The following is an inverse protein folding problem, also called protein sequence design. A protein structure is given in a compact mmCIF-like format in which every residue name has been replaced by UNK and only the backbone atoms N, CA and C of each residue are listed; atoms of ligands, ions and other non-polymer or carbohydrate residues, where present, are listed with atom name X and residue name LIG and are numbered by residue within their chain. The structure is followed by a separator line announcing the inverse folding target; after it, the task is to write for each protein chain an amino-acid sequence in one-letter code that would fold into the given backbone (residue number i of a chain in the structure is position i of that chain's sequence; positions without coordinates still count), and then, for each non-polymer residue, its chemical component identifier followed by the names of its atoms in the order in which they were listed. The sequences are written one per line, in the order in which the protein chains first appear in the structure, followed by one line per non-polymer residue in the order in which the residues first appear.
data_IF_343456354712
#
_entry.id   IF_343456354712
#
_cell.length_a   1.000
_cell.length_b   1.000
_cell.length_c   1.000
_cell.angle_alpha   90.00
_cell.angle_beta   90.00
_cell.angle_gamma   90.00
#
_symmetry.space_group_name_H-M   'P 1'
#
loop_
_entity.id
_entity.type
_entity.pdbx_description
1 polymer ?
#
# COMPACT_ATOMS: atom_id res chain seq x y z
N UNK A 1 8.54 -7.73 1.48
CA UNK A 1 9.95 -8.38 2.10
C UNK A 1 9.70 -7.93 3.07
N UNK A 2 9.75 -6.55 3.82
CA UNK A 2 10.15 -6.68 5.15
C UNK A 2 9.07 -7.64 6.47
N UNK A 3 7.81 -8.13 5.89
CA UNK A 3 7.21 -8.77 6.83
C UNK A 3 7.85 -10.51 6.65
N UNK A 4 8.79 -10.69 6.03
CA UNK A 4 9.18 -12.24 5.80
C UNK A 4 10.21 -12.23 7.52
N UNK A 5 10.84 -11.11 7.23
CA UNK A 5 12.10 -11.14 8.40
C UNK A 5 11.25 -10.90 9.29
N UNK A 6 10.25 -9.88 9.76
CA UNK A 6 9.83 -9.97 11.20
C UNK A 6 9.23 -11.46 11.59
N UNK A 7 8.53 -11.72 10.60
CA UNK A 7 7.95 -12.95 10.85
C UNK A 7 8.64 -14.41 11.38
N UNK A 8 9.85 -14.45 10.56
CA UNK A 8 11.23 -15.17 10.92
C UNK A 8 11.96 -15.12 11.91
N UNK A 9 11.87 -13.56 12.71
CA UNK A 9 12.55 -13.00 14.29
C UNK A 9 11.21 -13.42 14.88
N UNK A 10 10.33 -13.56 14.48
CA UNK A 10 9.02 -13.65 15.50
C UNK A 10 8.59 -15.02 16.34
N UNK A 11 8.73 -16.16 14.91
CA UNK A 11 8.84 -17.58 15.28
C UNK A 11 7.32 -18.54 15.27
N UNK A 12 7.22 -19.55 16.09
CA UNK A 12 6.16 -19.92 15.97
C UNK A 12 4.80 -19.44 16.36
N UNK A 13 4.95 -18.41 17.39
CA UNK A 13 3.45 -17.55 17.68
C UNK A 13 2.85 -17.01 16.53
N UNK A 14 3.63 -16.66 15.57
CA UNK A 14 2.86 -16.09 14.72
C UNK A 14 2.23 -16.90 13.58
N UNK A 15 1.17 -16.61 13.43
CA UNK A 15 0.12 -17.57 12.33
C UNK A 15 -0.21 -16.44 10.96
N UNK A 16 0.99 -16.37 9.63
CA UNK A 16 0.82 -15.42 8.69
C UNK A 16 -0.27 -15.42 8.12
N UNK A 17 -1.23 -16.74 7.83
CA UNK A 17 -2.72 -16.92 7.21
C UNK A 17 -3.46 -16.15 8.34
N UNK A 18 -3.38 -16.26 9.50
CA UNK A 18 -4.77 -15.40 10.54
C UNK A 18 -4.31 -14.08 10.93
N UNK A 19 -3.05 -13.61 10.89
CA UNK A 19 -2.67 -12.31 11.74
C UNK A 19 -2.24 -11.65 10.51
N UNK A 20 -2.40 -10.32 10.76
CA UNK A 20 -2.04 -9.62 9.84
C UNK A 20 -0.66 -8.72 10.07
N UNK A 21 -0.11 -8.32 9.21
CA UNK A 21 1.47 -7.60 8.92
C UNK A 21 1.55 -6.88 10.39
N UNK A 22 0.51 -5.55 10.81
CA UNK A 22 0.82 -4.61 11.73
C UNK A 22 0.77 -5.26 13.02
N UNK A 23 0.30 -6.47 12.99
CA UNK A 23 0.85 -7.48 14.70
C UNK A 23 2.24 -7.65 14.51
N UNK A 24 3.12 -7.95 13.66
CA UNK A 24 4.60 -7.80 13.98
C UNK A 24 5.09 -6.99 14.21
N UNK A 25 4.74 -5.59 14.25
CA UNK A 25 4.95 -4.36 14.56
C UNK A 25 5.03 -4.07 16.00
N UNK A 26 3.79 -5.09 16.76
CA UNK A 26 3.39 -4.82 18.12
C UNK A 26 4.18 -4.63 19.08
N UNK A 27 4.57 -3.66 20.23
CA UNK A 27 5.52 -3.89 21.60
C UNK A 27 5.78 -4.95 22.18
N UNK A 28 6.72 -5.92 22.11
CA UNK A 28 7.26 -7.01 23.09
C UNK A 28 7.26 -7.78 21.55
N UNK A 29 7.22 -8.10 20.29
CA UNK A 29 7.40 -8.65 19.37
C UNK A 29 9.05 -8.78 19.03
N UNK A 30 9.77 -10.09 18.81
CA UNK A 30 11.04 -9.78 18.35
C UNK A 30 11.32 -9.43 17.23
N UNK A 31 10.50 -9.32 16.44
CA UNK A 31 10.76 -8.56 14.84
C UNK A 31 10.03 -7.33 14.83
N UNK A 32 9.11 -6.45 15.79
CA UNK A 32 8.67 -5.41 15.90
C UNK A 32 9.72 -4.39 14.91
N UNK A 33 10.78 -4.03 15.39
CA UNK A 33 11.46 -3.15 14.95
C UNK A 33 11.84 -3.18 13.41
N UNK A 34 11.62 -4.34 12.68
CA UNK A 34 12.47 -4.56 11.32
C UNK A 34 10.50 -4.11 10.34
N UNK A 35 9.59 -4.49 10.87
CA UNK A 35 8.56 -4.34 10.84
C UNK A 35 7.75 -2.71 10.56
N UNK A 36 8.07 -2.07 12.11
CA UNK A 36 7.92 -0.66 11.97
C UNK A 36 9.42 0.12 10.85
N UNK A 37 10.46 -0.68 10.31
CA UNK A 37 11.72 0.12 9.37
C UNK A 37 10.79 -0.42 8.28
N UNK A 38 10.18 -1.15 7.82
CA UNK A 38 9.37 -1.47 6.41
C UNK A 38 8.07 -0.44 6.38
N UNK A 39 7.10 -0.17 7.52
CA UNK A 39 6.21 0.65 7.42
C UNK A 39 7.01 2.07 7.24
N UNK A 40 8.27 2.69 7.90
CA UNK A 40 8.49 4.12 7.80
C UNK A 40 9.48 3.60 6.63
N UNK A 41 9.98 2.92 5.96
CA UNK A 41 10.65 2.92 4.65
C UNK A 41 9.42 3.28 2.72
N UNK A 42 8.52 2.25 3.74
CA UNK A 42 7.32 2.36 1.94
C UNK A 42 6.72 3.44 2.46
N UNK A 43 6.31 4.23 3.93
CA UNK A 43 5.72 5.64 4.21
C UNK A 43 6.55 6.73 2.97
N UNK A 44 7.80 6.84 3.63
CA UNK A 44 8.93 7.63 2.81
C UNK A 44 8.68 7.64 1.29
N UNK A 45 8.56 6.10 0.74
CA UNK A 45 8.80 5.90 -0.82
C UNK A 45 7.43 6.77 -1.38
N UNK A 46 6.41 6.05 -0.63
CA UNK A 46 4.84 6.67 -1.22
C UNK A 46 5.12 8.69 -1.10
N UNK A 47 5.65 9.15 -0.08
CA UNK A 47 5.95 10.72 -0.46
C UNK A 47 7.25 10.92 -1.17
N UNK A 48 7.96 10.64 -1.43
CA UNK A 48 8.73 11.06 -2.55
C UNK A 48 8.34 10.74 -3.81
N UNK A 49 7.43 9.32 -4.38
CA UNK A 49 6.56 8.84 -4.94
C UNK A 49 5.83 10.28 -5.58
N UNK A 50 4.90 10.48 -4.69
CA UNK A 50 4.29 11.81 -4.54
C UNK A 50 4.98 13.04 -5.29
N UNK A 51 6.05 13.24 -4.68
CA UNK A 51 6.69 13.86 -5.12
C UNK A 51 6.94 14.29 -6.16
N UNK A 52 7.51 13.40 -7.15
CA UNK A 52 8.28 13.02 -8.20
C UNK A 52 7.40 12.73 -9.18
N UNK A 53 5.96 12.21 -9.01
CA UNK A 53 5.35 11.86 -9.93
C UNK A 53 4.84 12.97 -10.82
N UNK A 54 5.19 14.11 -11.73
CA UNK A 54 4.35 14.90 -11.80
C UNK A 54 3.83 14.28 -13.46
N UNK A 55 3.77 13.43 -13.72
CA UNK A 55 2.54 13.30 -14.94
C UNK A 55 1.19 12.44 -14.27
N UNK A 56 1.32 12.10 -13.01
CA UNK A 56 0.22 11.59 -12.45
C UNK A 56 -1.04 13.36 -12.10
N UNK A 57 -2.34 12.87 -12.28
CA UNK A 57 -3.08 14.25 -12.10
C UNK A 57 -2.59 14.63 -10.15
N UNK A 58 -2.89 16.26 -9.43
CA UNK A 58 -2.71 16.92 -8.74
C UNK A 58 -3.13 15.79 -7.67
N UNK A 59 -4.78 15.31 -7.78
CA UNK A 59 -5.28 14.68 -6.77
C UNK A 59 -5.00 13.12 -6.27
N UNK A 60 -4.48 12.70 -7.51
CA UNK A 60 -3.47 11.55 -7.05
C UNK A 60 -1.93 11.08 -6.38
N UNK A 61 -1.44 12.51 -6.79
CA UNK A 61 -0.56 12.73 -6.07
C UNK A 61 -0.12 12.83 -4.59
N UNK A 62 -1.76 13.99 -4.28
CA UNK A 62 -2.35 14.21 -2.76
C UNK A 62 -2.88 12.58 -1.94
N UNK A 63 -3.03 12.36 -2.83
CA UNK A 63 -3.75 10.65 -2.14
C UNK A 63 -2.49 9.94 -1.40
N UNK A 64 -1.75 9.72 -2.71
CA UNK A 64 -0.71 9.04 -2.44
C UNK A 64 0.33 9.30 -1.30
N UNK A 65 0.56 10.78 -1.00
CA UNK A 65 0.74 11.18 -0.33
C UNK A 65 0.68 10.88 1.04
N UNK A 66 -0.95 10.98 0.85
CA UNK A 66 -1.57 10.80 2.20
C UNK A 66 -1.71 9.25 3.06
N UNK A 67 -1.19 8.39 1.47
CA UNK A 67 -1.26 6.75 1.74
C UNK A 67 0.22 6.89 2.43
N UNK A 68 1.07 7.51 2.11
CA UNK A 68 2.52 7.71 2.89
C UNK A 68 2.28 8.04 4.12
N UNK A 69 1.74 8.85 4.64
CA UNK A 69 1.73 9.75 6.13
C UNK A 69 0.29 8.67 6.50
N UNK A 70 -0.35 7.49 6.32
CA UNK A 70 -1.18 6.46 6.69
C UNK A 70 -0.22 5.91 7.20
N UNK A 71 0.88 5.29 6.47
CA UNK A 71 2.07 4.06 6.41
C UNK A 71 2.73 4.67 7.50
N UNK A 72 3.46 6.40 7.71
CA UNK A 72 3.98 6.64 8.65
C UNK A 72 3.16 6.42 10.21
N UNK A 73 2.18 7.04 9.93
CA UNK A 73 1.11 6.93 11.28
C UNK A 73 0.95 5.21 11.72
N UNK A 74 1.17 4.52 11.31
CA UNK A 74 0.88 2.97 11.24
C UNK A 74 1.87 2.40 12.00
N UNK A 75 3.45 3.43 11.83
CA UNK A 75 4.38 2.68 12.66
C UNK A 75 5.01 3.29 13.61
N UNK A 76 4.24 4.33 14.25
CA UNK A 76 3.94 4.74 15.88
C UNK A 76 2.78 4.49 16.61
N UNK A 77 1.65 3.98 15.73
CA UNK A 77 0.05 3.60 16.34
C UNK A 77 0.43 1.77 16.28
N UNK A 78 0.83 1.26 16.57
CA UNK A 78 1.15 -0.15 17.05
C UNK A 78 -0.34 -0.90 16.76
N UNK A 79 -0.29 -1.83 16.48
CA UNK A 79 -1.52 -2.87 16.32
C UNK A 79 -1.12 -3.38 17.91
N UNK A 80 -2.44 -3.66 18.13
CA UNK A 80 -2.36 -5.01 19.74
C UNK A 80 -2.05 -5.91 19.82
N UNK A 81 -1.06 -6.72 20.12
CA UNK A 81 -1.18 -7.96 19.88
C UNK A 81 -2.33 -9.24 20.53
N UNK A 82 -3.02 -8.62 21.22
CA UNK A 82 -4.34 -9.02 21.00
C UNK A 82 -5.64 -8.48 20.78
N UNK A 83 -6.77 -8.97 20.74
CA UNK A 83 -7.93 -8.01 20.38
C UNK A 83 -7.96 -6.80 19.11
N UNK A 84 -8.80 -5.85 19.20
CA UNK A 84 -8.94 -4.94 18.13
C UNK A 84 -8.35 -3.16 18.84
N UNK A 85 -7.92 -2.30 18.39
CA UNK A 85 -7.61 -0.98 18.46
C UNK A 85 -8.27 -0.53 17.34
N UNK A 86 -9.44 0.50 17.54
CA UNK A 86 -10.14 1.66 17.01
C UNK A 86 -9.09 2.51 16.36
N UNK A 87 -8.32 2.72 17.03
CA UNK A 87 -7.25 3.88 16.54
C UNK A 87 -6.42 3.32 15.54
N UNK A 88 -5.82 2.25 15.58
CA UNK A 88 -4.91 1.92 14.36
C UNK A 88 -5.48 1.01 12.96
N UNK A 89 -7.06 0.37 13.52
CA UNK A 89 -7.80 0.13 12.47
C UNK A 89 -8.53 1.39 11.84
N UNK A 90 -8.60 2.06 12.25
CA UNK A 90 -9.00 3.51 11.51
C UNK A 90 -7.99 4.53 10.54
N UNK A 91 -6.46 4.28 11.40
CA UNK A 91 -5.35 4.34 10.20
C UNK A 91 -5.27 3.64 9.53
N UNK A 92 -5.35 2.21 9.68
CA UNK A 92 -4.90 1.51 8.73
C UNK A 92 -6.12 1.79 7.24
N UNK A 93 -7.61 1.40 7.97
CA UNK A 93 -8.62 1.74 6.59
C UNK A 93 -8.77 3.19 6.25
N UNK A 94 -8.10 4.51 6.54
CA UNK A 94 -7.53 5.40 5.59
C UNK A 94 -6.66 4.88 4.60
N UNK A 95 -5.39 4.34 5.07
CA UNK A 95 -4.40 4.00 4.27
C UNK A 95 -4.90 3.45 3.04
N UNK A 96 -5.76 1.94 3.55
CA UNK A 96 -5.92 1.40 2.33
C UNK A 96 -6.50 2.10 1.65
N UNK A 97 -7.93 2.77 2.36
CA UNK A 97 -8.72 3.39 1.11
C UNK A 97 -8.40 4.41 0.29
N UNK A 98 -7.44 5.44 0.81
CA UNK A 98 -6.86 6.20 -0.15
C UNK A 98 -5.82 5.73 -1.18
N UNK A 99 -5.17 4.69 -1.05
CA UNK A 99 -4.07 3.85 -1.94
C UNK A 99 -5.18 3.33 -2.86
N UNK A 100 -6.62 2.45 -2.19
CA UNK A 100 -7.20 2.04 -3.29
C UNK A 100 -7.84 2.99 -4.55
N UNK A 101 -8.31 4.51 -3.54
CA UNK A 101 -8.35 5.27 -4.43
C UNK A 101 -7.67 5.79 -5.77
N UNK A 102 -6.42 6.07 -5.19
CA UNK A 102 -5.23 6.44 -5.85
C UNK A 102 -5.13 6.41 -7.15
N UNK A 103 -5.34 5.02 -7.87
CA UNK A 103 -5.10 4.88 -9.40
C UNK A 103 -5.98 5.91 -10.20
N UNK A 104 -7.26 5.86 -9.75
CA UNK A 104 -8.34 6.81 -10.45
C UNK A 104 -8.36 8.35 -10.25
N UNK A 105 -7.68 8.59 -9.30
CA UNK A 105 -7.09 10.24 -9.03
C UNK A 105 -6.60 10.54 -9.75
N UNK A 106 -5.16 10.00 -9.54
CA UNK A 106 -4.09 10.04 -10.41
C UNK A 106 -4.11 10.42 -11.82
N UNK A 107 -5.07 9.50 -12.56
CA UNK A 107 -5.48 9.23 -13.91
C UNK A 107 -5.64 10.68 -14.04
N UNK A 108 -5.00 10.32 -15.65
CA UNK A 108 -5.23 11.54 -16.35
C UNK A 108 -5.40 11.27 -17.75
N UNK A 109 -6.42 11.41 -19.03
CA UNK A 109 -7.06 11.68 -20.27
C UNK A 109 -6.16 11.79 -21.15
N UNK A 110 -5.99 11.84 -22.41
CA UNK A 110 -4.79 11.97 -23.63
C UNK A 110 -3.99 10.35 -24.19
N UNK A 111 -3.24 10.61 -25.31
CA UNK A 111 -3.03 9.99 -25.95
C UNK A 111 -1.30 9.74 -25.28
N UNK A 112 -0.81 11.37 -25.32
CA UNK A 112 0.43 11.10 -24.76
C UNK A 112 0.91 10.74 -23.73
N UNK A 113 -0.29 10.12 -22.49
CA UNK A 113 -0.35 9.74 -21.28
C UNK A 113 -0.02 8.32 -20.75
N UNK A 114 1.20 8.46 -20.17
CA UNK A 114 1.70 7.15 -19.77
C UNK A 114 0.57 5.97 -19.20
N UNK A 115 0.43 4.84 -20.14
CA UNK A 115 -0.46 3.82 -20.09
C UNK A 115 -0.96 3.40 -18.77
N UNK A 116 -0.03 3.45 -17.61
CA UNK A 116 -0.49 2.82 -16.27
C UNK A 116 -1.48 4.36 -15.45
N UNK A 117 -1.50 5.44 -16.21
CA UNK A 117 -2.13 6.49 -15.53
C UNK A 117 -3.36 6.73 -17.09
N UNK A 118 -3.53 5.93 -17.92
CA UNK A 118 -4.79 6.49 -18.43
C UNK A 118 -6.06 5.81 -17.82
N UNK A 119 -6.97 6.05 -17.85
CA UNK A 119 -8.82 5.69 -17.08
C UNK A 119 -9.26 4.95 -17.27
N UNK A 120 -8.89 3.60 -17.99
CA UNK A 120 -9.13 2.39 -18.04
C UNK A 120 -8.42 1.59 -17.14
N UNK A 121 -7.17 1.42 -17.32
CA UNK A 121 -6.17 0.54 -16.75
C UNK A 121 -5.96 1.24 -15.07
N UNK A 122 -6.18 2.27 -14.64
CA UNK A 122 -6.85 2.85 -13.40
C UNK A 122 -7.65 2.99 -12.83
N UNK A 123 -9.00 2.50 -13.50
CA UNK A 123 -10.44 1.90 -12.92
C UNK A 123 -10.03 0.61 -13.02
N UNK A 124 -9.44 -0.66 -13.26
CA UNK A 124 -8.93 -1.67 -12.97
C UNK A 124 -8.40 -2.09 -11.75
N UNK A 125 -7.24 -0.95 -11.59
CA UNK A 125 -6.59 -0.79 -10.62
C UNK A 125 -7.12 -0.71 -9.27
N UNK A 126 -7.70 0.33 -9.22
CA UNK A 126 -8.54 0.75 -8.03
C UNK A 126 -9.79 -0.40 -7.62
N UNK A 127 -10.66 -0.59 -8.68
CA UNK A 127 -11.31 -1.83 -8.13
C UNK A 127 -10.82 -3.15 -7.66
N UNK A 128 -9.72 -3.55 -8.45
CA UNK A 128 -8.74 -4.97 -8.01
C UNK A 128 -8.29 -4.50 -6.75
N UNK A 129 -7.83 -3.24 -5.88
CA UNK A 129 -7.55 -3.02 -4.63
C UNK A 129 -8.82 -2.66 -3.89
N UNK A 130 -9.73 -2.08 -4.22
CA UNK A 130 -11.44 -2.14 -3.50
C UNK A 130 -11.92 -3.45 -3.26
N UNK A 131 -11.48 -4.63 -3.82
CA UNK A 131 -12.11 -6.11 -3.89
C UNK A 131 -11.01 -6.41 -3.11
N UNK A 132 -10.03 -6.33 -3.16
CA UNK A 132 -8.76 -6.89 -1.85
C UNK A 132 -9.07 -6.46 -0.86
N UNK A 133 -9.30 -5.14 -0.53
CA UNK A 133 -9.55 -4.06 0.80
C UNK A 133 -10.79 -4.98 1.54
N UNK A 134 -12.05 -4.89 0.45
CA UNK A 134 -13.33 -5.53 1.05
C UNK A 134 -12.80 -7.33 1.09
N UNK A 135 -12.34 -8.22 0.63
CA UNK A 135 -12.19 -9.55 1.28
C UNK A 135 -11.66 -9.19 2.28
N UNK A 136 -9.76 -8.35 2.89
CA UNK A 136 -9.81 -8.11 4.22
C UNK A 136 -10.42 -7.82 5.04
N UNK A 137 -11.29 -6.92 4.51
CA UNK A 137 -12.16 -6.42 5.88
C UNK A 137 -13.29 -7.50 6.11
N UNK A 138 -13.68 -8.31 5.42
CA UNK A 138 -14.37 -9.94 5.52
C UNK A 138 -13.56 -10.51 6.42
N UNK A 139 -12.53 -11.10 6.20
CA UNK A 139 -11.67 -12.06 6.92
C UNK A 139 -11.44 -12.07 8.64
N UNK A 140 -11.37 -10.18 8.16
CA UNK A 140 -11.00 -9.40 9.73
C UNK A 140 -12.06 -9.65 10.82
N UNK A 141 -13.34 -9.65 10.12
CA UNK A 141 -14.69 -9.91 11.08
C UNK A 141 -15.12 -11.32 11.18
N UNK A 142 -14.92 -12.12 10.06
CA UNK A 142 -14.90 -13.62 10.16
C UNK A 142 -13.30 -14.24 10.75
N UNK A 143 -12.50 -13.43 11.89
CA UNK A 143 -11.59 -14.20 12.07
C UNK A 143 -11.31 -15.09 10.80
N UNK A 144 -10.73 -15.51 9.59
CA UNK A 144 -10.47 -16.03 8.80
C UNK A 144 -9.24 -15.96 8.33
N UNK A 145 -8.78 -15.54 7.13
CA UNK A 145 -7.11 -15.86 6.67
C UNK A 145 -7.08 -14.16 6.47
N UNK A 146 -7.09 -13.42 7.15
CA UNK A 146 -6.91 -11.99 7.02
C UNK A 146 -5.55 -11.60 6.86
N UNK A 147 -4.83 -12.31 7.12
CA UNK A 147 -3.49 -12.08 7.03
C UNK A 147 -2.65 -12.39 5.80
N UNK A 148 -3.66 -12.85 4.76
CA UNK A 148 -3.56 -13.19 3.43
C UNK A 148 -3.90 -12.10 2.60
N UNK A 149 -5.35 -12.02 3.02
CA UNK A 149 -6.05 -10.83 2.46
C UNK A 149 -5.30 -9.50 2.57
N UNK A 150 -4.31 -9.24 3.56
CA UNK A 150 -3.85 -8.20 3.93
C UNK A 150 -2.61 -8.37 2.88
N UNK A 151 -1.99 -9.40 3.14
CA UNK A 151 -0.89 -8.59 2.14
C UNK A 151 -0.96 -9.03 0.91
N UNK A 152 -2.07 -9.87 0.06
CA UNK A 152 -2.32 -9.54 -1.40
C UNK A 152 -2.98 -8.05 -1.25
N UNK A 153 -3.69 -7.40 -0.57
CA UNK A 153 -4.22 -6.20 -0.99
C UNK A 153 -2.74 -4.85 -0.68
N UNK A 154 -1.72 -5.25 0.24
CA UNK A 154 -0.83 -4.38 0.22
C UNK A 154 0.20 -4.64 -0.83
N UNK A 155 0.67 -5.78 -1.42
CA UNK A 155 0.84 -6.05 -2.43
C UNK A 155 0.79 -5.36 -3.62
N UNK A 156 -0.66 -5.42 -4.42
CA UNK A 156 -1.27 -4.69 -5.19
C UNK A 156 -1.11 -3.23 -4.67
N UNK A 157 -1.44 -2.68 -3.91
CA UNK A 157 -0.96 -1.11 -3.40
C UNK A 157 0.03 -0.54 -3.67
N UNK A 158 1.03 -1.80 -3.21
CA UNK A 158 2.46 -1.07 -3.24
C UNK A 158 3.30 -1.36 -4.94
N UNK A 159 2.66 -2.50 -5.51
CA UNK A 159 2.93 -2.61 -6.78
C UNK A 159 2.90 -1.72 -7.70
N UNK A 160 1.38 -1.26 -7.98
CA UNK A 160 0.95 -0.33 -8.59
C UNK A 160 1.40 1.14 -8.74
N UNK A 161 2.20 1.95 -8.42
CA UNK A 161 2.69 3.20 -7.54
C UNK A 161 4.23 2.60 -8.34
N UNK A 162 4.49 1.56 -8.64
CA UNK A 162 6.38 1.12 -9.26
C UNK A 162 5.58 1.21 -10.72
N UNK A 163 4.61 0.35 -10.96
CA UNK A 163 4.09 0.31 -12.32
C UNK A 163 3.87 1.28 -13.49
N UNK A 164 3.41 2.32 -12.19
CA UNK A 164 2.89 3.68 -12.92
C UNK A 164 4.01 4.55 -13.46
N UNK A 165 5.62 4.47 -12.06
CA UNK A 165 6.57 4.50 -12.51
C UNK A 165 7.30 4.51 -13.65
N UNK A 166 7.14 3.11 -13.35
CA UNK A 166 7.82 2.23 -15.07
C UNK A 166 7.56 2.55 -16.46
N UNK A 167 5.88 3.07 -16.31
CA UNK A 167 5.08 3.41 -17.47
C UNK A 167 5.82 4.80 -17.92
N UNK A 168 5.52 5.81 -17.34
CA UNK A 168 6.40 6.82 -17.43
C UNK A 168 7.44 7.30 -17.75
N UNK A 169 8.73 6.49 -16.98
CA UNK A 169 10.24 6.16 -17.46
C UNK A 169 9.95 5.71 -19.21
N UNK A 170 9.37 4.53 -19.96
CA UNK A 170 9.17 3.91 -20.37
C UNK A 170 8.57 4.81 -21.95
N UNK A 171 7.77 6.00 -21.35
CA UNK A 171 7.36 7.14 -21.52
C UNK A 171 8.09 8.49 -22.57
N UNK A 172 8.85 8.60 -21.72
CA UNK A 172 10.19 9.47 -21.92
C UNK A 172 11.38 8.94 -22.61
N UNK A 173 11.31 7.89 -22.41
CA UNK A 173 12.39 7.25 -23.60
C UNK A 173 11.90 7.05 -25.07
N UNK A 174 10.59 6.80 -25.55
CA UNK A 174 10.61 6.84 -26.47
C UNK A 174 10.05 8.57 -26.55
N UNK A 175 9.86 9.10 -26.49
CA UNK A 175 9.81 10.63 -26.83
C UNK A 175 11.17 11.31 -27.59
N UNK A 176 12.12 10.61 -26.77
CA UNK A 176 13.78 11.26 -26.68
C UNK A 176 14.53 10.46 -28.04
N UNK A 177 13.76 9.87 -28.77
CA UNK A 177 14.51 9.04 -29.89
C UNK A 177 13.84 9.31 -31.17
N UNK A 178 14.38 10.50 -31.84
CA UNK A 178 13.50 10.94 -33.45
C UNK A 178 13.92 10.17 -33.68
N UNK A 179 12.87 9.28 -34.78
CA UNK A 179 13.04 9.00 -36.08
C UNK A 179 13.26 9.80 -36.72
#
# INVERSE_FOLDING_TARGET
MGWLVAASLQGHPYDPAAQTISVLAAPGNSGSWVMTAAFIALGLCHLLTAWGLRPAATAGRLALAAGGLSALAVAVVPAPSSGGSLTHGSVAAVGFAVLAAWPVLAARAGTAVPWALRPVPSLGATAVMAVGAAWFLVELHLHGVAGVAERAVTTLQSVWPFVVVLSCLRGSVREGCPN
#
